data_IF_936291133480
#
_entry.id   IF_936291133480
#
_cell.length_a   1.000
_cell.length_b   1.000
_cell.length_c   1.000
_cell.angle_alpha   90.00
_cell.angle_beta   90.00
_cell.angle_gamma   90.00
#
_symmetry.space_group_name_H-M   'P 1'
#
loop_
_entity.id
_entity.type
_entity.pdbx_description
1 polymer ?
2 non-polymer ?
3 non-polymer ?
4 non-polymer ?
5 water ?
#
# COMPACT_ATOMS: atom_id res chain seq x y z
N UNK A 8 20.42 -19.26 -16.84
CA UNK A 8 19.50 -18.92 -17.93
C UNK A 8 19.70 -17.47 -18.41
N UNK A 9 19.00 -17.10 -19.49
CA UNK A 9 19.09 -15.73 -20.02
C UNK A 9 17.74 -15.02 -20.04
N UNK A 10 17.78 -13.72 -20.31
CA UNK A 10 16.57 -12.92 -20.46
C UNK A 10 15.97 -13.11 -21.84
N UNK A 11 14.65 -12.94 -21.95
CA UNK A 11 13.94 -13.10 -23.23
C UNK A 11 14.38 -12.03 -24.22
N UNK A 12 14.40 -12.38 -25.50
CA UNK A 12 14.90 -11.51 -26.54
C UNK A 12 14.10 -10.21 -26.64
N UNK A 13 12.77 -10.32 -26.52
CA UNK A 13 11.93 -9.14 -26.60
C UNK A 13 12.28 -8.14 -25.50
N UNK A 14 12.65 -8.65 -24.34
CA UNK A 14 13.05 -7.80 -23.24
C UNK A 14 14.41 -7.14 -23.50
N UNK A 15 15.40 -7.97 -23.84
CA UNK A 15 16.75 -7.50 -24.16
C UNK A 15 16.74 -6.45 -25.27
N UNK A 16 15.72 -6.52 -26.13
CA UNK A 16 15.63 -5.61 -27.25
C UNK A 16 15.36 -4.15 -26.84
N UNK A 17 14.65 -3.95 -25.74
CA UNK A 17 14.26 -2.62 -25.30
C UNK A 17 14.99 -2.15 -24.06
N UNK A 18 15.56 -3.09 -23.31
CA UNK A 18 16.16 -2.79 -22.02
C UNK A 18 17.53 -3.46 -21.84
N UNK A 19 18.40 -2.77 -21.12
CA UNK A 19 19.65 -3.34 -20.67
C UNK A 19 19.51 -3.69 -19.20
N UNK A 20 19.58 -4.98 -18.87
CA UNK A 20 19.40 -5.41 -17.49
C UNK A 20 20.64 -5.13 -16.63
N UNK A 21 20.43 -5.02 -15.33
CA UNK A 21 21.49 -4.65 -14.41
C UNK A 21 21.32 -5.32 -13.05
N UNK A 22 21.90 -4.70 -12.02
CA UNK A 22 21.99 -5.27 -10.68
C UNK A 22 20.63 -5.58 -10.05
N UNK A 23 20.63 -6.52 -9.10
CA UNK A 23 19.45 -6.86 -8.34
C UNK A 23 19.22 -5.84 -7.23
N UNK A 24 17.98 -5.37 -7.10
CA UNK A 24 17.65 -4.40 -6.07
C UNK A 24 17.08 -5.10 -4.84
N UNK A 25 16.36 -6.19 -5.08
CA UNK A 25 15.82 -7.04 -4.04
C UNK A 25 15.70 -8.47 -4.54
N UNK A 26 16.26 -9.41 -3.79
CA UNK A 26 16.28 -10.82 -4.19
C UNK A 26 15.00 -11.56 -3.78
N UNK A 31 11.52 -11.24 -7.48
CA UNK A 31 12.79 -10.52 -7.55
C UNK A 31 12.71 -9.24 -8.39
N UNK A 32 13.46 -8.22 -7.99
CA UNK A 32 13.44 -6.92 -8.63
C UNK A 32 14.82 -6.48 -9.15
N UNK A 33 14.87 -6.05 -10.40
CA UNK A 33 16.12 -5.66 -11.00
C UNK A 33 16.11 -4.25 -11.57
N UNK A 34 17.24 -3.56 -11.43
CA UNK A 34 17.45 -2.29 -12.08
C UNK A 34 17.71 -2.57 -13.54
N UNK A 35 17.19 -1.69 -14.40
CA UNK A 35 17.47 -1.82 -15.83
C UNK A 35 17.37 -0.46 -16.51
N UNK A 36 17.90 -0.37 -17.73
CA UNK A 36 17.88 0.87 -18.49
C UNK A 36 17.10 0.73 -19.79
N UNK A 37 16.11 1.59 -19.99
CA UNK A 37 15.40 1.63 -21.25
C UNK A 37 16.33 2.19 -22.34
N UNK A 38 16.58 1.40 -23.37
CA UNK A 38 17.51 1.79 -24.44
C UNK A 38 17.13 3.13 -25.07
N UNK A 39 15.85 3.30 -25.36
CA UNK A 39 15.34 4.47 -26.06
C UNK A 39 15.63 5.79 -25.33
N UNK A 40 15.65 5.75 -24.01
CA UNK A 40 15.73 6.98 -23.24
C UNK A 40 16.95 7.02 -22.34
N UNK A 41 17.59 5.88 -22.19
CA UNK A 41 18.68 5.73 -21.23
C UNK A 41 18.20 6.07 -19.83
N UNK A 42 16.92 5.85 -19.57
CA UNK A 42 16.37 6.11 -18.26
C UNK A 42 16.31 4.85 -17.41
N UNK A 43 16.44 5.01 -16.11
CA UNK A 43 16.40 3.88 -15.18
C UNK A 43 14.97 3.39 -14.95
N UNK A 44 14.79 2.08 -14.99
CA UNK A 44 13.50 1.47 -14.67
C UNK A 44 13.72 0.32 -13.69
N UNK A 45 12.62 -0.19 -13.14
CA UNK A 45 12.70 -1.37 -12.28
C UNK A 45 11.91 -2.48 -12.95
N UNK A 46 12.45 -3.69 -12.93
CA UNK A 46 11.77 -4.81 -13.55
C UNK A 46 11.53 -5.94 -12.55
N UNK A 47 10.26 -6.25 -12.34
CA UNK A 47 9.88 -7.28 -11.39
C UNK A 47 9.70 -8.61 -12.11
N UNK A 48 10.44 -9.62 -11.67
CA UNK A 48 10.40 -10.93 -12.30
C UNK A 48 9.58 -11.92 -11.47
N UNK A 49 8.51 -12.42 -12.09
CA UNK A 49 7.66 -13.42 -11.48
C UNK A 49 7.80 -14.74 -12.22
N UNK A 50 8.38 -15.74 -11.57
CA UNK A 50 8.55 -17.06 -12.18
C UNK A 50 7.22 -17.77 -12.37
N UNK A 51 7.08 -18.47 -13.50
CA UNK A 51 5.85 -19.18 -13.81
C UNK A 51 5.76 -20.52 -13.07
N UNK A 64 0.23 -18.92 -10.61
CA UNK A 64 1.03 -17.81 -11.17
C UNK A 64 0.21 -16.89 -12.07
N UNK A 65 -0.12 -17.37 -13.27
CA UNK A 65 -0.85 -16.58 -14.26
C UNK A 65 -1.87 -15.60 -13.67
N UNK A 66 -2.68 -16.08 -12.74
CA UNK A 66 -3.84 -15.33 -12.25
C UNK A 66 -3.47 -14.02 -11.55
N UNK A 67 -2.71 -14.14 -10.45
CA UNK A 67 -2.23 -12.98 -9.74
C UNK A 67 -1.66 -11.93 -10.70
N UNK A 68 -0.85 -12.40 -11.65
CA UNK A 68 -0.22 -11.52 -12.63
C UNK A 68 -1.25 -10.82 -13.51
N UNK A 69 -2.21 -11.60 -14.01
CA UNK A 69 -3.22 -11.04 -14.90
C UNK A 69 -3.92 -9.85 -14.24
N UNK A 70 -4.34 -10.03 -12.99
CA UNK A 70 -5.07 -8.98 -12.29
C UNK A 70 -4.16 -7.80 -11.95
N UNK A 71 -2.93 -8.09 -11.50
CA UNK A 71 -1.99 -7.03 -11.18
C UNK A 71 -1.74 -6.12 -12.39
N UNK A 72 -1.49 -6.72 -13.55
CA UNK A 72 -1.29 -5.95 -14.77
C UNK A 72 -2.52 -5.12 -15.13
N UNK A 73 -3.70 -5.76 -15.08
CA UNK A 73 -4.95 -5.09 -15.40
C UNK A 73 -5.25 -3.95 -14.43
N UNK A 74 -4.92 -4.16 -13.16
CA UNK A 74 -5.07 -3.09 -12.17
C UNK A 74 -4.11 -1.93 -12.44
N UNK A 75 -2.83 -2.24 -12.61
CA UNK A 75 -1.82 -1.20 -12.83
C UNK A 75 -2.08 -0.37 -14.08
N UNK A 76 -2.65 -0.99 -15.12
CA UNK A 76 -2.91 -0.27 -16.36
C UNK A 76 -3.99 0.80 -16.20
N UNK A 77 -5.00 0.52 -15.38
CA UNK A 77 -6.16 1.40 -15.28
C UNK A 77 -6.01 2.48 -14.21
N UNK A 78 -5.15 2.22 -13.22
CA UNK A 78 -4.95 3.17 -12.13
C UNK A 78 -4.04 4.31 -12.57
N UNK A 79 -4.34 5.50 -12.06
CA UNK A 79 -3.56 6.69 -12.39
C UNK A 79 -3.50 7.64 -11.20
N UNK A 80 -2.51 7.44 -10.33
CA UNK A 80 -2.42 8.24 -9.11
C UNK A 80 -0.96 8.39 -8.70
N UNK A 81 -0.60 9.56 -8.17
CA UNK A 81 0.79 9.90 -7.84
C UNK A 81 1.39 9.01 -6.75
N UNK A 82 0.53 8.45 -5.90
CA UNK A 82 1.01 7.58 -4.84
C UNK A 82 0.75 6.11 -5.13
N UNK A 83 0.56 5.80 -6.41
CA UNK A 83 0.47 4.43 -6.87
C UNK A 83 1.47 4.18 -8.01
N UNK A 84 2.33 3.18 -7.85
CA UNK A 84 3.32 2.86 -8.89
C UNK A 84 2.69 2.65 -10.27
N UNK A 85 3.40 3.08 -11.32
CA UNK A 85 2.90 2.91 -12.69
C UNK A 85 3.63 1.80 -13.46
N UNK A 86 2.89 1.10 -14.31
CA UNK A 86 3.51 0.08 -15.13
C UNK A 86 3.95 0.69 -16.45
N UNK A 87 5.14 0.33 -16.90
CA UNK A 87 5.71 0.91 -18.11
C UNK A 87 5.68 -0.08 -19.27
N UNK A 88 5.77 -1.37 -18.96
CA UNK A 88 5.84 -2.40 -19.97
C UNK A 88 5.62 -3.77 -19.35
N UNK A 89 5.27 -4.76 -20.18
CA UNK A 89 5.06 -6.12 -19.69
C UNK A 89 5.61 -7.17 -20.65
N UNK A 90 6.18 -8.24 -20.10
CA UNK A 90 6.71 -9.34 -20.90
C UNK A 90 6.27 -10.71 -20.38
N UNK A 91 5.47 -11.38 -21.19
CA UNK A 91 5.01 -12.73 -20.89
C UNK A 91 5.85 -13.73 -21.68
N UNK A 92 6.77 -14.38 -21.00
CA UNK A 92 7.69 -15.30 -21.69
C UNK A 92 7.98 -16.51 -20.82
N UNK A 93 9.23 -16.95 -20.83
CA UNK A 93 9.65 -18.05 -19.98
C UNK A 93 9.24 -17.72 -18.55
N UNK A 94 9.35 -16.44 -18.21
CA UNK A 94 8.81 -15.92 -16.95
C UNK A 94 7.99 -14.67 -17.26
N UNK A 95 7.40 -14.08 -16.21
CA UNK A 95 6.69 -12.84 -16.34
C UNK A 95 7.63 -11.69 -15.98
N UNK A 96 7.68 -10.67 -16.82
CA UNK A 96 8.46 -9.47 -16.53
C UNK A 96 7.59 -8.23 -16.50
N UNK A 97 7.58 -7.55 -15.36
CA UNK A 97 6.80 -6.33 -15.22
C UNK A 97 7.72 -5.13 -15.04
N UNK A 98 7.63 -4.18 -15.97
CA UNK A 98 8.50 -3.00 -15.97
C UNK A 98 7.83 -1.82 -15.26
N UNK A 99 8.48 -1.33 -14.22
CA UNK A 99 7.91 -0.30 -13.36
C UNK A 99 8.81 0.93 -13.21
N UNK A 100 8.21 2.02 -12.73
CA UNK A 100 8.95 3.21 -12.35
C UNK A 100 10.00 2.83 -11.31
N UNK A 101 11.22 3.30 -11.48
CA UNK A 101 12.23 3.06 -10.47
C UNK A 101 12.02 4.00 -9.30
N UNK A 102 11.92 3.43 -8.11
CA UNK A 102 11.79 4.22 -6.89
C UNK A 102 13.13 4.18 -6.14
N UNK A 103 13.86 5.29 -6.20
CA UNK A 103 15.23 5.32 -5.72
C UNK A 103 15.35 5.19 -4.20
N UNK A 104 14.34 5.65 -3.47
CA UNK A 104 14.36 5.57 -2.02
C UNK A 104 14.28 4.16 -1.46
N UNK A 105 13.83 3.22 -2.28
CA UNK A 105 13.66 1.85 -1.83
C UNK A 105 12.41 1.61 -1.01
N UNK A 106 12.40 0.52 -0.24
CA UNK A 106 11.27 0.15 0.58
C UNK A 106 11.25 0.87 1.92
N UNK A 107 10.06 1.26 2.35
CA UNK A 107 9.86 1.82 3.68
C UNK A 107 10.35 0.83 4.74
N UNK A 108 10.23 -0.46 4.44
CA UNK A 108 10.67 -1.47 5.39
C UNK A 108 12.06 -1.19 5.94
N UNK A 109 13.00 -0.87 5.06
CA UNK A 109 14.38 -0.69 5.47
C UNK A 109 14.60 0.55 6.32
N UNK A 110 13.55 1.36 6.49
CA UNK A 110 13.64 2.54 7.32
C UNK A 110 13.11 2.29 8.73
N UNK A 111 12.50 1.13 8.94
CA UNK A 111 11.82 0.87 10.20
C UNK A 111 12.24 -0.45 10.86
N UNK A 112 13.03 -1.23 10.15
CA UNK A 112 13.55 -2.48 10.70
C UNK A 112 14.65 -2.19 11.71
N UNK A 113 14.93 -3.15 12.58
CA UNK A 113 15.91 -2.97 13.63
C UNK A 113 15.50 -1.88 14.61
N UNK A 114 14.21 -1.86 14.93
CA UNK A 114 13.64 -0.88 15.86
C UNK A 114 13.99 0.58 15.55
N UNK A 115 14.46 0.84 14.32
CA UNK A 115 14.61 2.22 13.87
C UNK A 115 13.25 2.89 13.89
N UNK A 116 13.21 4.17 14.20
CA UNK A 116 11.94 4.89 14.17
C UNK A 116 12.06 6.22 13.42
N UNK A 117 10.97 6.59 12.76
CA UNK A 117 10.90 7.80 11.97
C UNK A 117 10.40 8.96 12.81
N UNK A 118 10.90 10.16 12.56
CA UNK A 118 10.40 11.34 13.28
C UNK A 118 8.92 11.57 12.91
N UNK A 119 8.12 11.88 13.93
CA UNK A 119 6.67 11.93 13.77
C UNK A 119 6.21 12.68 12.52
N UNK A 120 6.89 13.78 12.20
CA UNK A 120 6.46 14.60 11.08
C UNK A 120 6.62 13.86 9.77
N UNK A 121 7.59 12.96 9.73
CA UNK A 121 7.83 12.15 8.55
C UNK A 121 6.76 11.07 8.43
N UNK A 122 6.40 10.47 9.57
CA UNK A 122 5.32 9.50 9.63
C UNK A 122 4.06 10.14 9.06
N UNK A 123 3.87 11.41 9.36
CA UNK A 123 2.67 12.10 8.91
C UNK A 123 2.74 12.30 7.40
N UNK A 124 3.88 12.75 6.90
CA UNK A 124 4.01 12.98 5.46
C UNK A 124 3.76 11.68 4.68
N UNK A 125 4.37 10.59 5.14
CA UNK A 125 4.29 9.31 4.47
C UNK A 125 2.89 8.74 4.54
N UNK A 126 2.30 8.81 5.73
CA UNK A 126 1.03 8.17 5.99
C UNK A 126 -0.10 8.85 5.28
N UNK A 127 0.02 10.17 5.15
CA UNK A 127 -0.93 10.97 4.40
C UNK A 127 -0.98 10.50 2.95
N UNK A 128 0.18 10.24 2.36
CA UNK A 128 0.21 9.74 1.00
C UNK A 128 -0.38 8.31 0.91
N UNK A 129 -0.04 7.47 1.88
CA UNK A 129 -0.60 6.13 1.93
C UNK A 129 -2.14 6.22 1.96
N UNK A 130 -2.67 7.14 2.76
CA UNK A 130 -4.13 7.30 2.88
C UNK A 130 -4.78 7.73 1.59
N UNK A 131 -4.18 8.70 0.90
CA UNK A 131 -4.68 9.14 -0.39
C UNK A 131 -4.65 8.00 -1.40
N UNK A 132 -3.55 7.24 -1.41
CA UNK A 132 -3.41 6.15 -2.34
C UNK A 132 -4.51 5.13 -2.10
N UNK A 133 -4.65 4.72 -0.86
CA UNK A 133 -5.60 3.68 -0.51
C UNK A 133 -7.05 4.17 -0.66
N UNK A 134 -7.30 5.43 -0.36
CA UNK A 134 -8.61 5.99 -0.62
C UNK A 134 -8.95 5.87 -2.10
N UNK A 135 -7.97 6.23 -2.93
CA UNK A 135 -8.11 6.17 -4.38
C UNK A 135 -8.44 4.75 -4.85
N UNK A 136 -7.78 3.75 -4.26
CA UNK A 136 -8.07 2.37 -4.59
C UNK A 136 -9.50 1.99 -4.24
N UNK A 137 -9.92 2.39 -3.05
CA UNK A 137 -11.26 2.06 -2.60
C UNK A 137 -12.33 2.77 -3.44
N UNK A 138 -12.11 4.04 -3.74
CA UNK A 138 -12.96 4.76 -4.68
C UNK A 138 -13.13 4.01 -6.00
N UNK A 139 -12.07 3.35 -6.45
CA UNK A 139 -12.07 2.64 -7.72
C UNK A 139 -12.36 1.15 -7.62
N UNK A 140 -12.97 0.72 -6.52
CA UNK A 140 -13.37 -0.66 -6.35
C UNK A 140 -12.26 -1.69 -6.25
N UNK A 141 -11.14 -1.29 -5.65
CA UNK A 141 -9.99 -2.19 -5.48
C UNK A 141 -9.49 -2.27 -4.04
N UNK A 142 -9.33 -3.49 -3.53
CA UNK A 142 -8.74 -3.66 -2.21
C UNK A 142 -7.40 -4.38 -2.29
N UNK A 143 -6.37 -3.70 -1.80
CA UNK A 143 -4.99 -4.16 -1.90
C UNK A 143 -4.71 -5.50 -1.20
N UNK A 144 -5.02 -5.57 0.09
CA UNK A 144 -4.98 -6.82 0.83
C UNK A 144 -3.59 -7.25 1.27
N UNK A 145 -2.57 -6.54 0.84
CA UNK A 145 -1.23 -6.89 1.32
C UNK A 145 -0.38 -5.67 1.67
N UNK A 146 -0.98 -4.70 2.35
CA UNK A 146 -0.22 -3.53 2.76
C UNK A 146 0.78 -3.90 3.86
N UNK A 147 2.05 -3.58 3.61
CA UNK A 147 3.17 -3.83 4.53
C UNK A 147 4.25 -2.82 4.18
N UNK A 148 5.16 -2.54 5.12
CA UNK A 148 6.29 -1.65 4.85
C UNK A 148 7.05 -2.01 3.56
N UNK A 149 7.04 -3.29 3.16
CA UNK A 149 7.75 -3.73 1.97
C UNK A 149 7.12 -3.27 0.66
N UNK A 150 5.81 -3.03 0.69
CA UNK A 150 5.09 -2.66 -0.52
C UNK A 150 4.89 -1.16 -0.64
N UNK A 151 5.56 -0.42 0.24
CA UNK A 151 5.56 1.04 0.19
C UNK A 151 6.94 1.53 -0.24
N UNK A 152 7.00 2.30 -1.33
CA UNK A 152 8.29 2.71 -1.88
C UNK A 152 8.51 4.21 -1.82
N UNK A 153 9.75 4.59 -1.55
CA UNK A 153 10.15 6.00 -1.45
C UNK A 153 10.77 6.48 -2.77
N UNK A 154 10.43 7.69 -3.19
CA UNK A 154 10.88 8.18 -4.49
C UNK A 154 12.35 8.63 -4.48
N UNK A 155 12.86 8.96 -3.31
CA UNK A 155 14.23 9.45 -3.21
C UNK A 155 14.87 9.01 -1.90
N UNK A 156 16.15 9.34 -1.76
CA UNK A 156 16.87 9.04 -0.52
C UNK A 156 16.66 10.14 0.52
N UNK A 157 16.06 11.25 0.09
CA UNK A 157 15.65 12.29 1.02
C UNK A 157 14.63 11.67 1.95
N UNK A 158 14.50 12.19 3.16
CA UNK A 158 13.46 11.68 4.04
C UNK A 158 12.15 12.39 3.73
N UNK A 159 12.25 13.53 3.06
CA UNK A 159 11.05 14.17 2.53
C UNK A 159 10.93 13.75 1.08
N UNK A 160 10.00 12.85 0.80
CA UNK A 160 9.82 12.35 -0.56
C UNK A 160 8.41 11.84 -0.83
N UNK A 161 8.18 11.48 -2.08
CA UNK A 161 6.91 10.90 -2.46
C UNK A 161 6.97 9.41 -2.18
N UNK A 162 5.86 8.86 -1.70
CA UNK A 162 5.76 7.41 -1.59
C UNK A 162 4.75 6.85 -2.59
N UNK A 163 4.96 5.61 -3.01
CA UNK A 163 4.02 4.95 -3.91
C UNK A 163 3.75 3.55 -3.42
N UNK A 164 2.48 3.13 -3.52
CA UNK A 164 2.07 1.78 -3.18
C UNK A 164 2.38 0.82 -4.33
N UNK A 165 2.77 -0.40 -3.97
CA UNK A 165 3.14 -1.40 -4.96
C UNK A 165 2.60 -2.79 -4.58
N UNK A 166 2.73 -3.72 -5.53
CA UNK A 166 2.42 -5.13 -5.36
C UNK A 166 0.92 -5.47 -5.28
N UNK A 167 0.28 -5.54 -6.43
CA UNK A 167 -1.16 -5.77 -6.48
C UNK A 167 -1.52 -7.22 -6.81
N UNK A 168 -0.56 -8.12 -6.61
CA UNK A 168 -0.78 -9.54 -6.81
C UNK A 168 -1.91 -10.12 -6.00
N UNK A 169 -2.06 -9.67 -4.76
CA UNK A 169 -3.10 -10.20 -3.88
C UNK A 169 -4.38 -9.38 -3.93
N UNK A 170 -4.43 -8.38 -4.79
CA UNK A 170 -5.56 -7.47 -4.81
C UNK A 170 -6.88 -8.15 -5.19
N UNK A 171 -7.97 -7.50 -4.83
CA UNK A 171 -9.31 -7.98 -5.15
C UNK A 171 -9.99 -6.85 -5.87
N UNK A 172 -10.81 -7.19 -6.87
CA UNK A 172 -11.62 -6.19 -7.56
C UNK A 172 -13.07 -6.43 -7.18
N UNK A 173 -13.75 -5.40 -6.70
CA UNK A 173 -15.12 -5.54 -6.21
C UNK A 173 -16.15 -5.71 -7.33
N UNK A 175 -19.73 -8.15 -3.81
CA UNK A 175 -20.91 -8.85 -3.28
C UNK A 175 -21.93 -9.12 -4.40
N UNK A 176 -21.53 -8.88 -5.64
CA UNK A 176 -22.41 -9.02 -6.79
C UNK A 176 -23.19 -10.34 -6.77
N UNK A 177 -22.57 -11.39 -6.19
CA UNK A 177 -23.22 -12.68 -6.07
C UNK A 177 -24.38 -12.56 -5.11
N UNK A 178 -24.06 -12.24 -3.86
CA UNK A 178 -25.06 -11.96 -2.83
C UNK A 178 -26.12 -10.98 -3.34
N UNK A 179 -25.69 -9.95 -4.04
CA UNK A 179 -26.61 -8.96 -4.60
C UNK A 179 -27.64 -9.64 -5.47
N UNK A 180 -27.18 -10.53 -6.34
CA UNK A 180 -28.09 -11.29 -7.20
C UNK A 180 -29.01 -12.16 -6.35
N UNK A 181 -28.45 -12.74 -5.30
CA UNK A 181 -29.23 -13.59 -4.40
C UNK A 181 -30.36 -12.83 -3.71
N UNK A 182 -30.08 -11.60 -3.28
CA UNK A 182 -31.07 -10.80 -2.56
C UNK A 182 -32.23 -10.44 -3.46
N UNK A 183 -32.00 -10.45 -4.77
CA UNK A 183 -33.08 -10.40 -5.73
C UNK A 183 -33.71 -11.76 -5.75
N UNK A 184 -35.02 -11.82 -5.55
CA UNK A 184 -35.68 -13.11 -5.48
C UNK A 184 -35.87 -13.61 -4.06
N UNK A 185 -36.77 -14.58 -3.91
CA UNK A 185 -37.16 -15.05 -2.60
C UNK A 185 -36.13 -16.03 -2.02
N UNK A 186 -35.87 -15.90 -0.71
CA UNK A 186 -34.93 -16.74 0.03
C UNK A 186 -35.61 -18.00 0.51
N UNK A 187 -36.66 -18.41 -0.17
CA UNK A 187 -37.37 -19.63 0.22
C UNK A 187 -36.39 -20.74 0.52
N UNK A 188 -35.37 -20.89 -0.32
CA UNK A 188 -34.42 -21.99 -0.20
C UNK A 188 -33.07 -21.50 0.28
N UNK A 189 -33.00 -20.22 0.62
CA UNK A 189 -31.75 -19.57 0.96
C UNK A 189 -31.27 -19.87 2.39
N UNK A 190 -30.05 -20.35 2.51
CA UNK A 190 -29.48 -20.75 3.80
C UNK A 190 -29.29 -19.58 4.75
N UNK A 191 -29.54 -19.80 6.03
CA UNK A 191 -29.39 -18.79 7.11
C UNK A 191 -28.03 -18.06 7.09
N UNK A 192 -26.93 -18.79 6.91
CA UNK A 192 -25.62 -18.14 7.01
C UNK A 192 -25.43 -17.11 5.89
N UNK A 193 -26.14 -17.26 4.79
CA UNK A 193 -26.03 -16.29 3.72
C UNK A 193 -26.70 -14.97 4.13
N UNK A 194 -27.92 -15.06 4.65
CA UNK A 194 -28.63 -13.90 5.17
C UNK A 194 -27.89 -13.21 6.30
N UNK A 195 -27.28 -14.00 7.19
CA UNK A 195 -26.47 -13.42 8.25
C UNK A 195 -25.29 -12.64 7.68
N UNK A 196 -24.71 -13.12 6.60
CA UNK A 196 -23.57 -12.43 6.00
C UNK A 196 -23.94 -11.05 5.39
N UNK A 197 -25.23 -10.79 5.22
CA UNK A 197 -25.65 -9.49 4.69
C UNK A 197 -25.26 -8.32 5.61
N UNK A 198 -25.26 -8.56 6.92
CA UNK A 198 -24.89 -7.53 7.87
C UNK A 198 -23.57 -6.86 7.53
N UNK A 199 -22.56 -7.68 7.28
CA UNK A 199 -21.19 -7.18 7.09
C UNK A 199 -20.80 -7.09 5.63
N UNK A 200 -21.64 -7.64 4.75
CA UNK A 200 -21.39 -7.54 3.33
C UNK A 200 -20.89 -6.15 2.94
N UNK A 201 -19.82 -6.10 2.16
CA UNK A 201 -19.35 -4.87 1.58
C UNK A 201 -18.30 -4.14 2.39
N UNK A 202 -17.75 -4.78 3.42
CA UNK A 202 -16.73 -4.13 4.25
C UNK A 202 -15.33 -4.74 4.13
N UNK A 203 -15.07 -5.43 3.02
CA UNK A 203 -13.76 -6.05 2.80
C UNK A 203 -12.61 -5.05 2.76
N UNK A 204 -12.88 -3.87 2.22
CA UNK A 204 -11.90 -2.78 2.15
C UNK A 204 -11.33 -2.42 3.52
N UNK A 205 -12.10 -2.65 4.57
CA UNK A 205 -11.64 -2.31 5.91
C UNK A 205 -10.36 -3.07 6.34
N UNK A 206 -10.03 -4.18 5.69
CA UNK A 206 -8.78 -4.89 6.02
C UNK A 206 -7.55 -4.07 5.63
N UNK A 207 -7.67 -3.26 4.58
CA UNK A 207 -6.63 -2.31 4.24
C UNK A 207 -6.40 -1.27 5.34
N UNK A 208 -7.49 -0.82 5.95
CA UNK A 208 -7.39 0.19 7.00
C UNK A 208 -6.78 -0.40 8.27
N UNK A 209 -7.06 -1.68 8.54
CA UNK A 209 -6.37 -2.36 9.62
C UNK A 209 -4.88 -2.33 9.34
N UNK A 210 -4.50 -2.77 8.14
CA UNK A 210 -3.09 -2.84 7.77
C UNK A 210 -2.42 -1.48 7.87
N UNK A 211 -3.13 -0.44 7.48
CA UNK A 211 -2.56 0.91 7.57
C UNK A 211 -2.27 1.19 9.05
N UNK A 212 -3.21 0.81 9.90
CA UNK A 212 -3.11 1.01 11.33
C UNK A 212 -1.84 0.41 11.88
N UNK A 213 -1.57 -0.82 11.49
CA UNK A 213 -0.38 -1.54 11.91
C UNK A 213 0.88 -0.87 11.37
N UNK A 214 0.84 -0.40 10.12
CA UNK A 214 1.99 0.26 9.53
C UNK A 214 2.31 1.55 10.29
N UNK A 215 1.26 2.29 10.63
CA UNK A 215 1.43 3.58 11.30
C UNK A 215 2.02 3.37 12.69
N UNK A 216 1.49 2.37 13.39
CA UNK A 216 2.02 1.94 14.68
C UNK A 216 3.52 1.67 14.59
N UNK A 217 3.91 0.82 13.66
CA UNK A 217 5.31 0.46 13.48
C UNK A 217 6.17 1.70 13.22
N UNK A 218 5.73 2.54 12.30
CA UNK A 218 6.46 3.76 11.95
C UNK A 218 6.66 4.71 13.13
N UNK A 219 5.61 4.87 13.94
CA UNK A 219 5.64 5.78 15.08
C UNK A 219 6.47 5.25 16.26
N UNK A 220 6.57 3.94 16.39
CA UNK A 220 7.09 3.34 17.62
C UNK A 220 8.37 2.54 17.41
N UNK A 221 8.68 2.21 16.17
CA UNK A 221 9.85 1.39 15.87
C UNK A 221 9.60 -0.08 16.11
N UNK A 222 8.46 -0.42 16.72
CA UNK A 222 8.13 -1.82 16.98
C UNK A 222 6.69 -2.15 16.57
N UNK A 223 6.41 -3.44 16.32
CA UNK A 223 5.09 -3.95 15.93
C UNK A 223 4.11 -4.11 17.10
N UNK A 224 2.81 -3.88 16.84
CA UNK A 224 1.73 -3.94 17.83
C UNK A 224 1.42 -5.37 18.25
N UNK A 225 1.69 -6.32 17.35
CA UNK A 225 1.38 -7.72 17.61
C UNK A 225 2.56 -8.58 17.22
N UNK A 226 3.17 -9.24 18.19
CA UNK A 226 4.23 -10.19 17.92
C UNK A 226 4.25 -11.29 18.97
N UNK A 227 5.11 -12.27 18.79
CA UNK A 227 5.21 -13.37 19.74
C UNK A 227 6.43 -13.20 20.63
N UNK A 228 7.22 -12.17 20.33
CA UNK A 228 8.39 -11.80 21.13
C UNK A 228 7.98 -11.29 22.52
N UNK A 229 8.49 -11.95 23.54
CA UNK A 229 8.20 -11.61 24.94
C UNK A 229 6.70 -11.55 25.21
N UNK A 230 6.05 -12.71 25.12
CA UNK A 230 4.62 -12.83 25.36
C UNK A 230 4.22 -14.29 25.20
N UNK A 231 3.15 -14.69 25.88
CA UNK A 231 2.70 -16.07 25.82
C UNK A 231 1.30 -16.19 25.24
N UNK A 232 0.64 -15.04 25.08
CA UNK A 232 -0.62 -14.99 24.35
C UNK A 232 -0.32 -15.10 22.85
N UNK A 233 -1.07 -15.96 22.16
CA UNK A 233 -0.81 -16.24 20.75
C UNK A 233 -1.09 -15.03 19.85
N UNK A 234 -0.28 -14.89 18.80
CA UNK A 234 -0.42 -13.80 17.84
C UNK A 234 -1.87 -13.65 17.39
N UNK A 235 -2.46 -14.76 16.99
CA UNK A 235 -3.87 -14.78 16.65
C UNK A 235 -4.72 -14.12 17.74
N UNK A 236 -4.51 -14.54 18.97
CA UNK A 236 -5.33 -14.07 20.09
C UNK A 236 -5.21 -12.56 20.30
N UNK A 237 -3.99 -12.06 20.28
CA UNK A 237 -3.74 -10.63 20.42
C UNK A 237 -4.55 -9.90 19.37
N UNK A 238 -4.46 -10.36 18.13
CA UNK A 238 -5.09 -9.69 17.00
C UNK A 238 -6.61 -9.70 17.08
N UNK A 239 -7.18 -10.87 17.29
CA UNK A 239 -8.64 -10.95 17.42
C UNK A 239 -9.13 -10.16 18.63
N UNK A 240 -8.36 -10.19 19.72
CA UNK A 240 -8.72 -9.41 20.89
C UNK A 240 -8.51 -7.92 20.62
N UNK A 241 -7.53 -7.60 19.78
CA UNK A 241 -7.18 -6.23 19.50
C UNK A 241 -6.32 -5.59 20.58
N UNK A 242 -5.76 -6.42 21.45
CA UNK A 242 -4.94 -5.93 22.54
C UNK A 242 -3.49 -5.82 22.08
N UNK A 243 -3.17 -4.69 21.48
CA UNK A 243 -1.81 -4.47 21.01
C UNK A 243 -0.91 -4.22 22.18
N UNK A 244 0.36 -4.56 22.00
CA UNK A 244 1.37 -4.31 22.99
C UNK A 244 1.70 -2.81 23.10
N UNK A 245 1.11 -2.15 24.10
CA UNK A 245 1.43 -0.75 24.35
C UNK A 245 2.61 -0.58 25.33
N UNK A 246 3.68 0.05 24.86
CA UNK A 246 4.87 0.29 25.68
C UNK A 246 5.07 1.78 25.92
N UNK A 247 4.55 2.28 27.05
CA UNK A 247 4.48 3.71 27.36
C UNK A 247 5.79 4.47 27.19
N UNK A 248 6.92 3.86 27.57
CA UNK A 248 8.22 4.51 27.40
C UNK A 248 8.34 5.02 25.98
N UNK A 249 8.25 4.10 25.04
CA UNK A 249 8.39 4.42 23.63
C UNK A 249 7.39 5.47 23.15
N UNK A 250 6.15 5.36 23.61
CA UNK A 250 5.04 6.17 23.10
C UNK A 250 4.95 7.57 23.69
N UNK A 251 5.67 7.79 24.78
CA UNK A 251 5.70 9.12 25.39
C UNK A 251 6.27 10.13 24.40
N UNK A 252 7.22 9.69 23.58
CA UNK A 252 7.80 10.53 22.54
C UNK A 252 6.74 11.02 21.55
N UNK A 253 5.70 10.22 21.36
CA UNK A 253 4.72 10.46 20.30
C UNK A 253 3.49 11.27 20.75
N UNK A 254 2.96 12.07 19.84
CA UNK A 254 1.76 12.87 20.09
C UNK A 254 0.58 12.03 20.54
N UNK A 255 -0.36 12.69 21.21
CA UNK A 255 -1.60 12.03 21.58
C UNK A 255 -2.52 11.92 20.35
N UNK A 256 -2.41 12.88 19.44
CA UNK A 256 -3.19 12.87 18.21
C UNK A 256 -2.84 11.66 17.33
N UNK A 257 -1.55 11.47 17.09
CA UNK A 257 -1.05 10.32 16.36
C UNK A 257 -1.58 9.03 16.97
N UNK A 258 -1.32 8.84 18.26
CA UNK A 258 -1.76 7.62 18.95
C UNK A 258 -3.27 7.42 18.83
N UNK A 259 -4.03 8.50 18.88
CA UNK A 259 -5.48 8.41 18.76
C UNK A 259 -5.91 7.84 17.42
N UNK A 260 -5.28 8.30 16.34
CA UNK A 260 -5.60 7.81 15.00
C UNK A 260 -5.33 6.32 14.88
N UNK A 261 -4.19 5.89 15.39
CA UNK A 261 -3.86 4.47 15.42
C UNK A 261 -4.96 3.68 16.11
N UNK A 262 -5.46 4.18 17.24
CA UNK A 262 -6.47 3.47 18.00
C UNK A 262 -7.77 3.29 17.22
N UNK A 263 -8.11 4.26 16.38
CA UNK A 263 -9.34 4.18 15.60
C UNK A 263 -9.17 3.31 14.34
N UNK A 264 -7.93 2.97 14.02
CA UNK A 264 -7.64 2.07 12.89
C UNK A 264 -7.48 0.65 13.38
N UNK A 265 -7.02 0.48 14.63
CA UNK A 265 -6.88 -0.85 15.18
C UNK A 265 -8.15 -1.23 15.95
N UNK A 266 -9.28 -1.09 15.29
CA UNK A 266 -10.57 -1.44 15.85
C UNK A 266 -11.02 -2.78 15.29
N UNK A 267 -11.26 -3.72 16.19
CA UNK A 267 -11.57 -5.10 15.82
C UNK A 267 -12.81 -5.23 14.94
N UNK A 268 -13.82 -4.40 15.18
CA UNK A 268 -15.05 -4.43 14.39
C UNK A 268 -14.87 -3.67 13.07
N UNK A 269 -14.91 -4.39 11.94
CA UNK A 269 -14.66 -3.75 10.64
C UNK A 269 -15.68 -2.65 10.31
N UNK A 270 -16.89 -2.74 10.84
CA UNK A 270 -17.91 -1.72 10.57
C UNK A 270 -17.63 -0.41 11.32
N UNK A 271 -17.04 -0.53 12.51
CA UNK A 271 -16.66 0.64 13.30
C UNK A 271 -15.28 1.18 12.92
N UNK A 272 -14.44 0.35 12.32
CA UNK A 272 -13.08 0.77 12.01
C UNK A 272 -13.12 2.04 11.16
N UNK A 273 -12.11 2.89 11.33
CA UNK A 273 -11.96 4.09 10.53
C UNK A 273 -11.82 3.78 9.04
N UNK A 274 -12.47 4.57 8.20
CA UNK A 274 -12.24 4.46 6.77
C UNK A 274 -11.09 5.38 6.42
N UNK A 275 -10.61 5.31 5.19
CA UNK A 275 -9.60 6.25 4.73
C UNK A 275 -10.10 7.70 4.85
N UNK A 276 -11.35 7.95 4.47
CA UNK A 276 -11.94 9.28 4.60
C UNK A 276 -11.90 9.81 6.04
N UNK A 277 -12.29 8.97 7.00
CA UNK A 277 -12.29 9.36 8.41
C UNK A 277 -10.86 9.57 8.91
N UNK A 278 -9.93 8.77 8.41
CA UNK A 278 -8.54 8.95 8.78
C UNK A 278 -8.05 10.29 8.26
N UNK A 279 -8.45 10.61 7.02
CA UNK A 279 -8.03 11.84 6.36
C UNK A 279 -8.59 13.10 7.03
N UNK A 280 -9.74 12.95 7.71
CA UNK A 280 -10.32 14.06 8.47
C UNK A 280 -9.85 14.13 9.92
N UNK A 281 -9.14 13.10 10.39
CA UNK A 281 -8.66 13.10 11.76
C UNK A 281 -7.71 14.28 12.02
N UNK A 282 -7.85 14.92 13.19
CA UNK A 282 -7.04 16.07 13.59
C UNK A 282 -5.55 15.89 13.33
N UNK A 283 -5.04 14.66 13.40
CA UNK A 283 -3.61 14.47 13.23
C UNK A 283 -3.19 14.83 11.82
N UNK A 284 -4.13 14.80 10.89
CA UNK A 284 -3.82 15.06 9.49
C UNK A 284 -4.20 16.47 9.02
N UNK A 285 -4.85 17.23 9.90
CA UNK A 285 -5.11 18.64 9.63
C UNK A 285 -3.84 19.43 9.92
N UNK A 286 -2.88 19.35 9.00
CA UNK A 286 -1.54 19.90 9.20
C UNK A 286 -1.07 20.51 7.89
N UNK A 287 -1.32 21.81 7.75
CA UNK A 287 -1.17 22.50 6.48
C UNK A 287 0.26 22.51 5.95
N UNK A 288 1.22 22.45 6.85
CA UNK A 288 2.62 22.43 6.45
C UNK A 288 2.95 21.13 5.74
N UNK A 289 2.60 20.02 6.38
CA UNK A 289 2.79 18.69 5.80
C UNK A 289 2.15 18.62 4.41
N UNK A 290 0.90 19.06 4.30
CA UNK A 290 0.24 19.05 3.00
C UNK A 290 1.02 19.87 1.98
N UNK A 291 1.44 21.06 2.39
CA UNK A 291 2.19 21.95 1.51
C UNK A 291 3.45 21.26 1.01
N UNK A 292 4.20 20.64 1.93
CA UNK A 292 5.42 19.91 1.57
C UNK A 292 5.15 18.80 0.54
N UNK A 293 3.99 18.16 0.67
CA UNK A 293 3.60 17.09 -0.24
C UNK A 293 3.33 17.67 -1.63
N UNK A 294 2.51 18.72 -1.68
CA UNK A 294 2.26 19.42 -2.94
C UNK A 294 3.58 19.85 -3.57
N UNK A 295 4.48 20.36 -2.75
CA UNK A 295 5.82 20.73 -3.20
C UNK A 295 6.49 19.59 -3.95
N UNK A 296 6.61 18.45 -3.28
CA UNK A 296 7.26 17.29 -3.87
C UNK A 296 6.54 16.82 -5.11
N UNK A 297 5.23 17.05 -5.13
CA UNK A 297 4.39 16.65 -6.25
C UNK A 297 4.76 17.41 -7.52
N UNK A 298 4.56 18.72 -7.51
CA UNK A 298 4.87 19.54 -8.67
C UNK A 298 6.33 19.41 -9.10
N UNK A 299 7.22 19.17 -8.12
CA UNK A 299 8.62 18.94 -8.41
C UNK A 299 8.82 17.68 -9.25
N UNK A 300 8.01 16.66 -9.00
CA UNK A 300 8.04 15.43 -9.80
C UNK A 300 7.42 15.67 -11.16
N UNK A 301 6.43 16.57 -11.21
CA UNK A 301 5.70 16.84 -12.44
C UNK A 301 6.47 17.71 -13.44
N UNK A 302 7.44 18.47 -12.94
CA UNK A 302 8.24 19.34 -13.78
C UNK A 302 8.80 18.59 -14.98
N UNK A 303 9.08 17.31 -14.78
CA UNK A 303 9.64 16.46 -15.83
C UNK A 303 8.75 16.41 -17.07
N UNK A 304 7.44 16.51 -16.88
CA UNK A 304 6.50 16.20 -17.94
C UNK A 304 5.50 17.32 -18.23
N UNK A 305 5.61 18.43 -17.52
CA UNK A 305 4.66 19.53 -17.68
C UNK A 305 4.73 20.19 -19.05
N UNK A 306 3.72 19.95 -19.88
CA UNK A 306 3.58 20.66 -21.14
C UNK A 306 2.99 22.04 -20.89
N UNK A 307 3.43 23.04 -21.67
CA UNK A 307 2.87 24.39 -21.55
C UNK A 307 1.39 24.33 -21.88
N UNK A 308 0.58 25.20 -21.31
CA UNK A 308 -0.84 25.05 -21.51
C UNK A 308 -1.55 26.37 -21.79
N UNK A 309 -2.82 26.23 -22.16
CA UNK A 309 -3.66 27.36 -22.54
C UNK A 309 -3.94 28.29 -21.35
N UNK A 310 -3.60 29.56 -21.52
CA UNK A 310 -3.89 30.57 -20.51
C UNK A 310 -5.29 31.15 -20.71
#
# INVERSE_FOLDING_TARGET
GPLGSHMSVYPKALRDEYIMSKTLGSGACGEVKLAFERKTCKKVAIKIISKRKFAIGSAREADPALNVETEIEILKKLNHPCIIKIKNFFDAEDYYIVLELMEGGELFDKVVGNKRLKEATCKLYFYQMLLAVQYLHENGIIHRDLKPENVLLSSQEEDCLIKITDFGHSKILGETSLMRTLCGTPTYLAPEVLVSVGTAGYNRAVDCWSLGVILFICLSGYPPFSEHRTQVSLKDQITSGKYNFIPEVWAEVSEKALDLVKKLLVVDPKARFTTEEALRHPWLQDEDMKRKFQDLLSEENESTALPQVLAQPSTSRKRPREGEAEGAE
#
